data_IF_414693751896
#
_entry.id   IF_414693751896
#
_cell.length_a   1.000
_cell.length_b   1.000
_cell.length_c   1.000
_cell.angle_alpha   90.00
_cell.angle_beta   90.00
_cell.angle_gamma   90.00
#
_symmetry.space_group_name_H-M   'P 1'
#
loop_
_entity.id
_entity.type
_entity.pdbx_description
1 polymer ?
2 non-polymer ?
3 non-polymer ?
4 water ?
#
# COMPACT_ATOMS: atom_id res chain seq x y z
N UNK A 24 4.69 -6.89 17.57
CA UNK A 24 5.96 -6.19 17.21
C UNK A 24 5.72 -4.69 17.07
N UNK A 25 6.80 -3.94 16.87
CA UNK A 25 6.78 -2.49 16.93
C UNK A 25 6.87 -1.89 15.54
N UNK A 26 6.07 -0.87 15.27
CA UNK A 26 6.15 -0.19 14.00
C UNK A 26 7.57 0.40 13.85
N UNK A 27 8.14 0.36 12.64
CA UNK A 27 9.42 1.01 12.45
C UNK A 27 9.28 2.52 12.32
N UNK A 28 10.42 3.20 12.36
CA UNK A 28 10.47 4.65 12.25
C UNK A 28 9.89 5.14 10.91
N UNK A 29 9.62 6.45 10.84
CA UNK A 29 9.12 7.05 9.61
C UNK A 29 10.22 7.18 8.55
N UNK A 30 9.79 7.45 7.32
CA UNK A 30 10.70 7.74 6.23
C UNK A 30 11.23 6.52 5.51
N UNK A 31 10.50 5.42 5.64
CA UNK A 31 10.82 4.16 4.97
C UNK A 31 10.56 4.27 3.45
N UNK A 32 11.55 3.88 2.64
CA UNK A 32 11.39 3.93 1.18
C UNK A 32 10.89 2.61 0.59
N UNK A 33 9.78 2.71 -0.14
CA UNK A 33 9.29 1.64 -0.99
C UNK A 33 9.85 1.89 -2.38
N UNK A 34 10.85 1.10 -2.77
CA UNK A 34 11.61 1.38 -4.00
C UNK A 34 11.89 0.16 -4.89
N UNK A 35 10.84 -0.60 -5.16
CA UNK A 35 10.90 -1.67 -6.15
C UNK A 35 10.68 -1.15 -7.58
N UNK A 36 10.28 0.11 -7.70
CA UNK A 36 9.96 0.68 -9.00
C UNK A 36 10.67 2.01 -9.22
N UNK A 37 10.59 2.52 -10.45
CA UNK A 37 11.10 3.84 -10.83
C UNK A 37 10.24 4.99 -10.28
N UNK A 38 9.23 4.65 -9.47
CA UNK A 38 8.34 5.64 -8.86
C UNK A 38 8.18 5.41 -7.35
N UNK A 39 9.28 5.55 -6.58
CA UNK A 39 9.27 5.16 -5.16
C UNK A 39 8.39 6.06 -4.28
N UNK A 40 8.00 5.54 -3.11
CA UNK A 40 7.09 6.23 -2.18
C UNK A 40 7.66 6.11 -0.78
N UNK A 41 7.44 7.14 0.03
CA UNK A 41 7.87 7.15 1.42
C UNK A 41 6.72 6.70 2.33
N UNK A 42 6.93 5.60 3.04
CA UNK A 42 5.88 5.11 3.92
C UNK A 42 6.17 5.41 5.38
N UNK A 43 5.25 6.14 6.00
CA UNK A 43 5.35 6.48 7.40
C UNK A 43 4.33 5.74 8.22
N UNK A 44 4.80 4.87 9.11
CA UNK A 44 3.95 4.09 10.00
C UNK A 44 3.12 5.00 10.92
N UNK A 45 3.63 6.19 11.22
CA UNK A 45 2.93 7.16 12.08
C UNK A 45 1.60 7.67 11.51
N UNK A 46 1.52 7.75 10.19
CA UNK A 46 0.29 8.13 9.47
C UNK A 46 -0.74 6.98 9.44
N UNK A 47 -0.37 5.83 10.00
CA UNK A 47 -1.15 4.61 9.83
C UNK A 47 -1.29 3.82 11.13
N UNK A 48 -0.92 4.46 12.24
CA UNK A 48 -0.81 3.78 13.53
C UNK A 48 -2.16 3.55 14.21
N UNK A 49 -3.24 4.09 13.64
CA UNK A 49 -4.59 3.75 14.09
C UNK A 49 -5.12 2.45 13.46
N UNK A 50 -4.35 1.88 12.53
CA UNK A 50 -4.69 0.61 11.89
C UNK A 50 -3.95 -0.56 12.51
N UNK A 51 -4.62 -1.71 12.56
CA UNK A 51 -3.99 -2.92 13.07
C UNK A 51 -2.85 -3.32 12.14
N UNK A 52 -1.75 -3.81 12.73
CA UNK A 52 -0.63 -4.31 11.94
C UNK A 52 -1.10 -5.20 10.79
N UNK A 53 -1.95 -6.18 11.11
CA UNK A 53 -2.39 -7.19 10.14
C UNK A 53 -3.29 -6.65 9.01
N UNK A 54 -3.77 -5.40 9.14
CA UNK A 54 -4.53 -4.75 8.06
C UNK A 54 -3.70 -4.63 6.78
N UNK A 55 -2.38 -4.54 6.93
CA UNK A 55 -1.46 -4.53 5.79
C UNK A 55 -0.51 -5.73 5.83
N UNK A 56 0.04 -6.02 7.00
CA UNK A 56 0.89 -7.20 7.16
C UNK A 56 -0.01 -8.42 7.45
N UNK A 57 -0.86 -8.77 6.49
CA UNK A 57 -1.81 -9.88 6.62
C UNK A 57 -1.03 -11.17 6.89
N UNK A 58 -1.57 -12.06 7.76
CA UNK A 58 -0.85 -13.32 8.04
C UNK A 58 -0.78 -14.23 6.82
N UNK A 59 0.27 -15.03 6.72
CA UNK A 59 0.39 -15.95 5.60
C UNK A 59 0.75 -17.29 6.18
N UNK A 60 -0.01 -18.30 5.74
CA UNK A 60 0.14 -19.68 6.20
C UNK A 60 0.01 -19.80 7.71
N UNK A 61 -0.80 -18.91 8.28
CA UNK A 61 -1.12 -18.91 9.70
C UNK A 61 -0.05 -18.34 10.60
N UNK A 62 0.92 -17.66 10.01
CA UNK A 62 2.05 -17.11 10.75
C UNK A 62 2.12 -15.62 10.52
N UNK A 63 2.66 -14.90 11.50
CA UNK A 63 2.84 -13.46 11.37
C UNK A 63 3.76 -13.22 10.18
N UNK A 64 3.39 -12.25 9.37
CA UNK A 64 4.07 -11.98 8.12
C UNK A 64 4.46 -10.50 8.04
N UNK A 65 5.73 -10.21 8.35
CA UNK A 65 6.23 -8.84 8.29
C UNK A 65 7.20 -8.64 7.13
N UNK A 66 7.24 -9.62 6.22
CA UNK A 66 8.12 -9.56 5.05
C UNK A 66 7.71 -8.47 4.07
N UNK A 67 8.69 -7.99 3.31
CA UNK A 67 8.44 -6.95 2.34
C UNK A 67 7.49 -7.48 1.27
N UNK A 68 6.50 -6.65 0.92
CA UNK A 68 5.41 -7.00 0.01
C UNK A 68 5.86 -7.68 -1.29
N UNK A 69 6.91 -7.15 -1.92
CA UNK A 69 7.41 -7.69 -3.19
C UNK A 69 8.46 -8.81 -3.04
N UNK A 70 8.48 -9.48 -1.89
CA UNK A 70 9.29 -10.69 -1.67
C UNK A 70 8.98 -11.77 -2.73
N UNK A 71 10.01 -12.47 -3.18
CA UNK A 71 9.87 -13.55 -4.16
C UNK A 71 8.82 -14.57 -3.70
N UNK A 72 7.87 -14.86 -4.58
CA UNK A 72 6.75 -15.75 -4.26
C UNK A 72 5.55 -15.02 -3.69
N UNK A 73 5.67 -13.71 -3.53
CA UNK A 73 4.63 -12.91 -2.87
C UNK A 73 3.96 -11.94 -3.86
N UNK A 74 4.18 -10.64 -3.69
CA UNK A 74 3.67 -9.68 -4.65
C UNK A 74 4.80 -9.22 -5.59
N UNK A 75 5.29 -10.19 -6.38
CA UNK A 75 6.54 -10.06 -7.13
C UNK A 75 6.38 -9.84 -8.66
N UNK A 76 5.14 -9.80 -9.14
CA UNK A 76 4.87 -9.49 -10.55
C UNK A 76 4.71 -7.98 -10.71
N UNK A 77 5.52 -7.40 -11.59
CA UNK A 77 5.58 -5.95 -11.79
C UNK A 77 4.88 -5.45 -13.06
N UNK A 78 4.41 -6.39 -13.88
CA UNK A 78 3.49 -6.08 -14.96
C UNK A 78 2.26 -5.40 -14.36
N UNK A 79 1.97 -4.20 -14.83
CA UNK A 79 0.87 -3.40 -14.27
C UNK A 79 -0.49 -3.91 -14.74
N UNK A 80 -0.47 -4.67 -15.85
CA UNK A 80 -1.67 -5.27 -16.43
C UNK A 80 -2.08 -6.57 -15.71
N UNK A 81 -1.13 -7.20 -15.01
CA UNK A 81 -1.38 -8.40 -14.22
C UNK A 81 -2.41 -8.13 -13.13
N UNK A 82 -3.42 -8.98 -13.06
CA UNK A 82 -4.51 -8.83 -12.10
C UNK A 82 -4.49 -9.95 -11.07
N UNK A 83 -3.48 -10.81 -11.14
CA UNK A 83 -3.35 -11.92 -10.19
C UNK A 83 -2.97 -11.39 -8.80
N UNK A 84 -3.10 -12.26 -7.79
CA UNK A 84 -2.78 -11.90 -6.41
C UNK A 84 -1.32 -11.49 -6.22
N UNK A 85 -0.47 -11.88 -7.18
CA UNK A 85 0.96 -11.62 -7.17
C UNK A 85 1.34 -10.25 -7.74
N UNK A 86 0.37 -9.54 -8.33
CA UNK A 86 0.62 -8.20 -8.84
C UNK A 86 0.97 -7.22 -7.72
N UNK A 87 2.20 -6.71 -7.75
CA UNK A 87 2.61 -5.58 -6.91
C UNK A 87 1.78 -4.32 -7.19
N UNK A 88 1.56 -4.00 -8.46
CA UNK A 88 0.71 -2.87 -8.84
C UNK A 88 -0.73 -2.93 -8.26
N UNK A 89 -1.38 -4.10 -8.37
CA UNK A 89 -2.73 -4.35 -7.84
C UNK A 89 -2.88 -4.08 -6.33
N UNK A 90 -2.01 -4.68 -5.53
CA UNK A 90 -2.13 -4.61 -4.08
C UNK A 90 -1.90 -3.19 -3.55
N UNK A 91 -1.38 -2.33 -4.41
CA UNK A 91 -1.22 -0.92 -4.09
C UNK A 91 -2.31 -0.06 -4.72
N UNK A 92 -2.59 -0.28 -6.00
CA UNK A 92 -3.35 0.70 -6.79
C UNK A 92 -4.80 0.31 -7.09
N UNK A 93 -5.19 -0.91 -6.71
CA UNK A 93 -6.56 -1.35 -6.95
C UNK A 93 -7.52 -0.45 -6.17
N UNK A 94 -8.56 0.04 -6.84
CA UNK A 94 -9.47 1.01 -6.23
C UNK A 94 -10.50 0.33 -5.33
N UNK A 95 -10.71 -0.96 -5.59
CA UNK A 95 -11.60 -1.81 -4.81
C UNK A 95 -10.83 -2.95 -4.14
N UNK A 96 -11.21 -3.28 -2.91
CA UNK A 96 -10.64 -4.42 -2.20
C UNK A 96 -11.68 -5.02 -1.24
N UNK A 97 -11.46 -6.27 -0.84
CA UNK A 97 -12.41 -7.02 -0.01
C UNK A 97 -11.78 -7.56 1.27
N UNK A 98 -10.74 -8.38 1.11
CA UNK A 98 -10.13 -9.10 2.22
C UNK A 98 -8.98 -8.33 2.86
N UNK A 99 -8.10 -7.78 2.03
CA UNK A 99 -7.04 -6.89 2.49
C UNK A 99 -7.16 -5.55 1.74
N UNK A 100 -7.09 -4.45 2.48
CA UNK A 100 -7.11 -3.12 1.87
C UNK A 100 -5.89 -2.87 0.97
N UNK A 101 -6.09 -2.13 -0.13
CA UNK A 101 -4.96 -1.59 -0.89
C UNK A 101 -4.62 -0.17 -0.37
N UNK A 102 -3.43 0.35 -0.68
CA UNK A 102 -3.11 1.76 -0.39
C UNK A 102 -4.20 2.67 -0.94
N UNK A 103 -4.56 2.42 -2.20
CA UNK A 103 -5.49 3.24 -2.95
C UNK A 103 -6.90 3.13 -2.39
N UNK A 104 -7.37 1.90 -2.20
CA UNK A 104 -8.76 1.68 -1.80
C UNK A 104 -9.06 2.30 -0.44
N UNK A 105 -8.10 2.24 0.49
CA UNK A 105 -8.31 2.90 1.78
C UNK A 105 -8.28 4.42 1.68
N UNK A 106 -7.33 4.95 0.89
CA UNK A 106 -7.15 6.39 0.71
C UNK A 106 -8.32 7.02 -0.02
N UNK A 107 -8.90 6.29 -0.97
CA UNK A 107 -10.12 6.74 -1.65
C UNK A 107 -11.29 6.87 -0.68
N UNK A 108 -11.35 5.98 0.30
CA UNK A 108 -12.39 6.07 1.33
C UNK A 108 -12.15 7.25 2.29
N UNK A 109 -10.88 7.48 2.64
CA UNK A 109 -10.51 8.56 3.54
C UNK A 109 -10.63 9.95 2.88
N UNK A 110 -10.21 10.04 1.62
CA UNK A 110 -10.32 11.29 0.89
C UNK A 110 -11.79 11.54 0.60
N UNK A 111 -12.49 10.48 0.20
CA UNK A 111 -13.90 10.55 -0.10
C UNK A 111 -14.19 11.55 -1.20
N UNK A 112 -15.16 12.42 -0.95
CA UNK A 112 -15.63 13.40 -1.93
C UNK A 112 -14.82 14.69 -1.82
N UNK A 113 -13.89 14.71 -0.88
CA UNK A 113 -13.08 15.90 -0.59
C UNK A 113 -12.02 16.19 -1.66
N UNK A 114 -12.04 17.43 -2.14
CA UNK A 114 -11.17 17.90 -3.21
C UNK A 114 -9.66 17.82 -2.92
N UNK A 115 -9.22 18.42 -1.80
CA UNK A 115 -7.79 18.46 -1.44
C UNK A 115 -7.24 17.10 -1.00
N UNK A 116 -8.07 16.32 -0.30
CA UNK A 116 -7.68 14.99 0.14
C UNK A 116 -7.50 14.04 -1.03
N UNK A 117 -8.37 14.14 -2.03
CA UNK A 117 -8.24 13.37 -3.25
C UNK A 117 -6.89 13.66 -3.88
N UNK A 118 -6.50 14.94 -3.85
CA UNK A 118 -5.22 15.42 -4.37
C UNK A 118 -4.04 14.86 -3.58
N UNK A 119 -4.09 14.97 -2.25
CA UNK A 119 -2.98 14.52 -1.42
C UNK A 119 -2.93 13.01 -1.29
N UNK A 120 -4.09 12.39 -1.23
CA UNK A 120 -4.13 10.98 -0.88
C UNK A 120 -4.31 10.02 -2.05
N UNK A 121 -4.97 10.46 -3.12
CA UNK A 121 -5.33 9.56 -4.22
C UNK A 121 -4.73 9.94 -5.58
N UNK A 122 -4.24 11.16 -5.72
CA UNK A 122 -3.65 11.57 -7.00
C UNK A 122 -2.48 10.73 -7.46
N UNK A 123 -2.24 10.73 -8.78
CA UNK A 123 -1.17 9.94 -9.40
C UNK A 123 0.17 10.67 -9.45
N UNK A 124 0.12 12.00 -9.38
CA UNK A 124 1.29 12.87 -9.30
C UNK A 124 0.83 14.09 -8.52
N UNK A 125 1.77 14.80 -7.89
CA UNK A 125 1.49 15.89 -6.96
C UNK A 125 0.73 15.41 -5.71
N UNK A 126 0.65 14.10 -5.53
CA UNK A 126 0.12 13.53 -4.30
C UNK A 126 1.25 13.29 -3.31
N UNK A 127 0.89 12.89 -2.10
CA UNK A 127 1.86 12.57 -1.05
C UNK A 127 2.52 11.21 -1.30
N UNK A 128 1.86 10.36 -2.08
CA UNK A 128 2.47 9.10 -2.51
C UNK A 128 3.45 9.36 -3.65
N UNK A 129 2.96 10.02 -4.70
CA UNK A 129 3.80 10.37 -5.83
C UNK A 129 3.89 11.90 -5.94
N UNK A 130 4.87 12.51 -5.24
CA UNK A 130 5.10 13.93 -5.44
C UNK A 130 5.66 14.19 -6.84
X LIG B 1 4.35 -2.06 8.57
X LIG B 1 7.15 -2.14 6.62
X LIG B 1 6.01 -3.44 11.15
X LIG B 1 1.65 -1.35 10.72
X LIG B 1 2.40 -1.12 5.93
X LIG B 1 6.25 -2.65 8.83
X LIG B 1 7.24 -2.68 7.88
X LIG B 1 8.38 -3.35 8.45
X LIG B 1 8.07 -3.71 9.71
X LIG B 1 6.71 -3.27 9.97
X LIG B 1 8.95 -4.46 10.74
X LIG B 1 9.71 -3.62 7.71
X LIG B 1 10.66 -2.45 7.91
X LIG B 1 11.99 -2.72 7.22
X LIG B 1 13.01 -2.13 7.69
X LIG B 1 12.03 -3.50 6.23
X LIG B 1 3.92 -2.28 10.60
X LIG B 1 4.74 -3.00 11.44
X LIG B 1 4.02 -3.22 12.67
X LIG B 1 2.81 -2.63 12.56
X LIG B 1 2.73 -2.03 11.25
X LIG B 1 4.58 -4.00 13.87
X LIG B 1 1.68 -2.60 13.63
X LIG B 1 1.84 -1.83 14.72
X LIG B 1 2.37 -1.33 8.39
X LIG B 1 1.41 -1.18 9.37
X LIG B 1 0.15 -0.84 8.74
X LIG B 1 0.35 -0.78 7.42
X LIG B 1 1.76 -1.09 7.16
X LIG B 1 -1.18 -0.60 9.47
X LIG B 1 -0.72 -0.47 6.33
X LIG B 1 -1.14 0.80 6.18
X LIG B 1 4.73 -1.67 6.55
X LIG B 1 3.76 -1.28 5.64
X LIG B 1 4.40 -1.09 4.36
X LIG B 1 5.88 -1.42 4.58
X LIG B 1 5.99 -1.77 5.97
X LIG B 1 3.79 -0.66 3.01
X LIG B 1 7.01 -1.38 3.54
X LIG B 1 7.18 -2.79 2.99
X LIG B 1 8.03 -2.84 1.74
X LIG B 1 7.81 -3.78 0.94
X LIG B 1 8.94 -1.98 1.55
X LIG C 1 -0.10 -9.95 0.46
X LIG C 1 -3.14 -11.07 -0.62
X LIG C 1 -1.22 -6.71 0.45
X LIG C 1 2.85 -8.90 1.97
X LIG C 1 1.30 -13.07 -0.03
X LIG C 1 -1.88 -9.06 0.07
X LIG C 1 -2.97 -9.71 -0.49
X LIG C 1 -3.91 -8.69 -0.92
X LIG C 1 -3.38 -7.48 -0.62
X LIG C 1 -2.09 -7.69 0.00
X LIG C 1 -4.01 -6.11 -0.90
X LIG C 1 -5.27 -8.97 -1.60
X LIG C 1 -5.02 -9.15 -3.10
X LIG C 1 -6.24 -9.59 -3.88
X LIG C 1 -6.10 -10.43 -4.82
X LIG C 1 -7.36 -9.10 -3.59
X LIG C 1 0.68 -8.13 1.14
X LIG C 1 0.04 -6.91 0.97
X LIG C 1 0.95 -5.88 1.41
X LIG C 1 2.10 -6.46 1.83
X LIG C 1 1.94 -7.90 1.67
X LIG C 1 0.59 -4.37 1.38
X LIG C 1 3.35 -5.73 2.40
X LIG C 1 3.27 -5.00 3.54
X LIG C 1 1.74 -10.85 0.92
X LIG C 1 2.83 -10.21 1.49
X LIG C 1 3.93 -11.15 1.51
X LIG C 1 3.53 -12.31 0.96
X LIG C 1 2.13 -12.14 0.58
X LIG C 1 5.35 -10.85 2.07
X LIG C 1 4.43 -13.57 0.76
X LIG C 1 4.57 -14.53 1.70
X LIG C 1 -0.81 -11.82 -0.29
X LIG C 1 -0.06 -12.99 -0.25
X LIG C 1 -0.97 -14.11 -0.48
X LIG C 1 -2.36 -13.49 -0.66
X LIG C 1 -2.17 -12.06 -0.53
X LIG C 1 -0.65 -15.63 -0.53
X LIG C 1 -3.65 -14.33 -0.93
X LIG C 1 -4.91 -13.83 -0.22
X LIG C 1 -4.80 -13.70 1.29
X LIG C 1 -4.00 -14.45 1.93
X LIG C 1 -5.53 -12.84 1.86
X LIG D 1 -2.03 5.68 3.82
X LIG D 1 -1.82 8.99 4.81
X LIG D 1 0.85 6.17 1.92
X LIG D 1 -1.95 2.36 2.94
X LIG D 1 -4.97 5.28 5.41
X LIG D 1 -0.69 7.27 3.49
X LIG D 1 -0.87 8.57 3.92
X LIG D 1 0.12 9.40 3.26
X LIG D 1 0.86 8.61 2.46
X LIG D 1 0.36 7.26 2.60
X LIG D 1 2.04 8.98 1.54
X LIG D 1 0.25 10.94 3.49
X LIG D 1 1.04 11.32 4.75
X LIG D 1 2.40 10.66 4.74
X LIG D 1 3.28 11.02 3.91
X LIG D 1 2.63 9.75 5.58
X LIG D 1 -0.76 4.47 2.66
X LIG D 1 0.31 4.91 1.91
X LIG D 1 0.79 3.80 1.13
X LIG D 1 0.02 2.73 1.41
X LIG D 1 -0.96 3.14 2.38
X LIG D 1 1.99 3.91 0.17
X LIG D 1 0.13 1.29 0.82
X LIG D 1 1.16 0.50 1.18
X LIG D 1 -3.22 4.12 4.13
X LIG D 1 -3.04 2.83 3.66
X LIG D 1 -4.19 2.05 4.05
X LIG D 1 -5.03 2.87 4.73
X LIG D 1 -4.43 4.17 4.80
X LIG D 1 -4.37 0.55 3.69
X LIG D 1 -6.40 2.52 5.36
X LIG D 1 -6.57 1.34 5.97
X LIG D 1 -3.21 6.94 4.95
X LIG D 1 -4.43 6.54 5.49
X LIG D 1 -5.04 7.67 6.16
X LIG D 1 -4.06 8.83 5.96
X LIG D 1 -2.95 8.28 5.21
X LIG D 1 -6.41 7.69 6.88
X LIG D 1 -4.18 10.29 6.47
X LIG D 1 -3.49 10.34 7.84
X LIG D 1 -2.32 11.30 7.93
X LIG D 1 -1.55 11.17 8.93
X LIG D 1 -2.15 12.19 7.04
X LIG E 1 1.42 4.64 -7.56
X LIG E 1 4.38 2.77 -7.89
X LIG E 1 1.18 4.75 -10.97
X LIG E 1 -1.37 6.62 -7.35
X LIG E 1 1.55 4.31 -4.14
X LIG E 1 2.58 3.90 -9.14
X LIG E 1 3.76 3.16 -9.08
X LIG E 1 4.19 2.93 -10.45
X LIG E 1 3.31 3.47 -11.28
X LIG E 1 2.28 4.10 -10.47
X LIG E 1 3.33 3.46 -12.82
X LIG E 1 5.42 2.14 -10.93
X LIG E 1 4.97 0.68 -11.00
X LIG E 1 6.00 -0.19 -11.68
X LIG E 1 5.93 -1.45 -11.58
X LIG E 1 6.91 0.38 -12.34
X LIG E 1 0.14 5.55 -8.92
X LIG E 1 0.17 5.36 -10.28
X LIG E 1 -1.01 5.92 -10.87
X LIG E 1 -1.75 6.46 -9.89
X LIG E 1 -1.02 6.24 -8.63
X LIG E 1 -1.32 5.88 -12.39
X LIG E 1 -3.12 7.20 -10.08
X LIG E 1 -4.22 6.47 -10.36
X LIG E 1 0.27 5.29 -6.04
X LIG E 1 -0.77 6.20 -6.17
X LIG E 1 -1.12 6.63 -4.84
X LIG E 1 -0.33 6.00 -3.95
X LIG E 1 0.57 5.13 -4.69
X LIG E 1 -2.23 7.64 -4.54
X LIG E 1 -0.35 6.17 -2.40
X LIG E 1 -1.42 5.69 -1.75
X LIG E 1 2.80 3.71 -6.20
X LIG E 1 2.55 3.63 -4.83
X LIG E 1 3.51 2.71 -4.25
X LIG E 1 4.38 2.24 -5.42
X LIG E 1 3.88 2.91 -6.60
X LIG E 1 3.64 2.29 -2.77
X LIG E 1 5.57 1.26 -5.36
X LIG E 1 6.79 1.99 -4.80
X LIG E 1 8.04 1.18 -5.07
X LIG E 1 8.82 1.58 -5.96
X LIG E 1 8.26 0.14 -4.39
X LIG F 1 8.63 0.17 -13.95
X LIG F 1 7.15 0.48 -15.02
X LIG F 1 9.19 1.18 -12.48
X LIG F 1 10.30 0.04 -15.22
X LIG F 1 8.55 -1.80 -13.27
#
# INVERSE_FOLDING_TARGET
MRKSLFAVMVLALVAAFALPVIAAEAPADGLKMENTKMPVIFNHSSHSSYQCADCHHPVDGKENLAKCATAGCHDVFDKKDKSVHSYYKIIHDRKATTVATCMSCHLEAAGSDKDLKKELTGCKKSKCHP
HEC FE CHA CHB CHC CHD NA C1A C2A C3A C4A CMA CAA CBA CGA O1A O2A NB C1B C2B C3B C4B CMB CAB CBB NC C1C C2C C3C C4C CMC CAC CBC ND C1D C2D C3D C4D CMD CAD CBD CGD O1D O2D
HEC FE CHA CHB CHC CHD NA C1A C2A C3A C4A CMA CAA CBA CGA O1A O2A NB C1B C2B C3B C4B CMB CAB CBB NC C1C C2C C3C C4C CMC CAC CBC ND C1D C2D C3D C4D CMD CAD CBD CGD O1D O2D
HEC FE CHA CHB CHC CHD NA C1A C2A C3A C4A CMA CAA CBA CGA O1A O2A NB C1B C2B C3B C4B CMB CAB CBB NC C1C C2C C3C C4C CMC CAC CBC ND C1D C2D C3D C4D CMD CAD CBD CGD O1D O2D
HEC FE CHA CHB CHC CHD NA C1A C2A C3A C4A CMA CAA CBA CGA O1A O2A NB C1B C2B C3B C4B CMB CAB CBB NC C1C C2C C3C C4C CMC CAC CBC ND C1D C2D C3D C4D CMD CAD CBD CGD O1D O2D
MOO MO O1 O2 O3 O4
#
